data_IF_579980634836
#
_entry.id   IF_579980634836
#
_cell.length_a   1.000
_cell.length_b   1.000
_cell.length_c   1.000
_cell.angle_alpha   90.00
_cell.angle_beta   90.00
_cell.angle_gamma   90.00
#
_symmetry.space_group_name_H-M   'P 1'
#
loop_
_entity.id
_entity.type
_entity.pdbx_description
1 polymer ?
#
# COMPACT_ATOMS: atom_id res chain seq x y z
N UNK A 1 -14.16 -47.69 1.47
CA UNK A 1 -15.88 -48.14 0.81
C UNK A 1 -15.61 -47.05 -0.76
N UNK A 2 -15.76 -48.23 -1.92
CA UNK A 2 -16.44 -47.17 -2.98
C UNK A 2 -17.49 -46.59 -3.13
N UNK A 3 -17.85 -44.92 -3.84
CA UNK A 3 -18.44 -45.38 -4.67
C UNK A 3 -18.53 -44.20 -5.76
N UNK A 4 -18.66 -43.73 -6.58
CA UNK A 4 -18.48 -42.55 -7.86
C UNK A 4 -19.76 -42.60 -8.39
N UNK A 5 -20.21 -41.35 -8.87
CA UNK A 5 -20.97 -41.08 -9.95
C UNK A 5 -20.74 -39.69 -10.53
N UNK A 6 -20.46 -39.20 -12.23
CA UNK A 6 -21.17 -39.50 -13.25
C UNK A 6 -22.09 -38.65 -13.64
N UNK A 7 -21.59 -37.53 -14.30
CA UNK A 7 -22.31 -37.26 -15.72
C UNK A 7 -23.31 -36.17 -15.76
N UNK A 8 -23.89 -35.18 -16.94
CA UNK A 8 -24.09 -34.52 -18.06
C UNK A 8 -23.59 -33.49 -18.32
N UNK A 9 -23.75 -33.64 -19.67
CA UNK A 9 -23.95 -32.47 -20.85
C UNK A 9 -24.61 -31.97 -21.18
N UNK A 10 -25.03 -30.36 -21.22
CA UNK A 10 -25.92 -30.18 -22.72
C UNK A 10 -25.40 -28.67 -23.06
N UNK A 11 -25.30 -28.79 -24.90
CA UNK A 11 -24.88 -27.94 -25.69
C UNK A 11 -25.70 -27.16 -26.76
N UNK A 12 -25.52 -26.70 -27.21
CA UNK A 12 -25.99 -26.17 -28.70
C UNK A 12 -26.95 -24.57 -28.84
N UNK A 13 -26.65 -23.16 -29.68
CA UNK A 13 -26.22 -23.34 -30.77
C UNK A 13 -26.47 -21.73 -31.55
N UNK A 14 -26.08 -21.70 -33.08
CA UNK A 14 -25.36 -20.48 -33.35
C UNK A 14 -26.50 -19.92 -34.62
N UNK A 15 -27.00 -18.84 -35.39
CA UNK A 15 -26.65 -18.11 -36.51
C UNK A 15 -27.74 -17.19 -36.49
N UNK A 16 -27.33 -16.18 -37.53
CA UNK A 16 -28.48 -15.54 -38.45
C UNK A 16 -28.06 -13.95 -39.20
N UNK A 17 -27.34 -14.07 -40.02
CA UNK A 17 -27.26 -13.19 -41.17
C UNK A 17 -28.18 -12.95 -41.63
N UNK A 18 -28.52 -11.47 -42.42
CA UNK A 18 -28.95 -11.40 -43.94
C UNK A 18 -28.89 -9.90 -44.36
N UNK A 19 -28.84 -10.11 -45.57
CA UNK A 19 -28.44 -8.05 -46.24
C UNK A 19 -29.26 -8.04 -46.93
N UNK A 20 -29.14 -6.71 -47.67
CA UNK A 20 -30.03 -5.53 -48.81
C UNK A 20 -30.88 -5.94 -49.30
N UNK A 21 -32.08 -4.83 -49.97
CA UNK A 21 -31.29 -4.57 -51.04
C UNK A 21 -32.17 -2.36 -51.43
N UNK A 22 -31.45 -1.85 -52.16
CA UNK A 22 -31.20 -0.45 -52.52
C UNK A 22 -33.13 0.07 -53.35
N UNK A 23 -33.66 1.18 -53.29
CA UNK A 23 -34.23 2.04 -54.45
C UNK A 23 -34.46 3.30 -54.16
N UNK A 24 -34.13 3.84 -55.27
CA UNK A 24 -33.96 5.25 -55.60
C UNK A 24 -34.84 6.42 -55.42
N UNK A 25 -34.39 7.49 -54.61
CA UNK A 25 -35.70 8.77 -55.26
C UNK A 25 -34.74 10.11 -55.02
N UNK A 26 -34.80 10.47 -56.47
CA UNK A 26 -34.31 12.14 -56.75
C UNK A 26 -35.10 13.14 -56.21
N UNK A 27 -34.58 13.82 -55.51
CA UNK A 27 -34.88 15.10 -55.40
C UNK A 27 -33.61 16.69 -55.15
N UNK A 28 -34.36 17.29 -56.21
CA UNK A 28 -34.11 18.17 -56.82
C UNK A 28 -33.46 19.45 -55.28
N UNK A 29 -32.27 19.73 -55.39
CA UNK A 29 -31.37 20.54 -53.64
C UNK A 29 -30.19 20.88 -54.47
N UNK A 30 -30.48 22.39 -53.39
CA UNK A 30 -29.43 23.46 -54.35
C UNK A 30 -27.93 23.06 -54.81
N UNK A 31 -27.61 24.10 -55.79
CA UNK A 31 -25.62 23.98 -56.19
C UNK A 31 -24.96 23.76 -54.63
N UNK A 32 -24.94 22.51 -54.61
CA UNK A 32 -23.77 22.70 -53.45
C UNK A 32 -22.51 22.59 -54.44
N UNK A 33 -21.52 23.22 -53.83
CA UNK A 33 -20.14 23.42 -54.63
C UNK A 33 -19.44 21.58 -54.75
N UNK A 34 -19.65 20.93 -53.95
CA UNK A 34 -19.67 19.64 -53.75
C UNK A 34 -20.69 18.90 -53.66
N UNK A 35 -20.23 17.42 -54.19
CA UNK A 35 -21.01 16.25 -53.55
C UNK A 35 -19.84 15.19 -52.89
N UNK A 36 -19.09 15.03 -52.90
CA UNK A 36 -18.33 14.39 -52.33
C UNK A 36 -16.83 14.96 -51.60
N UNK A 37 -15.86 14.45 -50.82
CA UNK A 37 -14.48 15.02 -50.62
C UNK A 37 -13.63 14.79 -51.54
N UNK A 38 -13.53 14.33 -53.19
CA UNK A 38 -12.69 14.32 -53.77
C UNK A 38 -13.39 15.57 -55.10
N UNK A 39 -14.51 15.89 -54.40
CA UNK A 39 -14.63 17.24 -55.32
C UNK A 39 -14.09 18.44 -54.78
N UNK A 40 -13.53 18.48 -53.64
CA UNK A 40 -12.84 19.38 -52.85
C UNK A 40 -11.57 19.54 -53.28
N UNK A 41 -10.99 20.58 -53.15
CA UNK A 41 -9.70 21.37 -53.33
C UNK A 41 -8.39 20.89 -52.31
N UNK A 42 -7.87 19.68 -51.99
CA UNK A 42 -6.68 19.19 -51.19
C UNK A 42 -7.53 18.55 -50.04
N UNK A 43 -7.01 18.82 -49.27
CA UNK A 43 -7.37 17.67 -47.48
C UNK A 43 -8.79 18.52 -47.65
N UNK A 44 -9.41 18.84 -47.87
CA UNK A 44 -10.71 19.33 -47.36
C UNK A 44 -11.72 18.52 -47.57
N UNK A 45 -13.22 17.94 -47.01
CA UNK A 45 -13.60 17.27 -46.78
C UNK A 45 -15.28 17.91 -47.41
N UNK A 46 -16.30 17.19 -47.84
CA UNK A 46 -17.68 17.67 -48.46
C UNK A 46 -18.28 17.67 -47.61
N UNK A 47 -18.98 18.75 -46.40
CA UNK A 47 -19.62 18.73 -45.65
C UNK A 47 -20.85 19.56 -45.77
N UNK A 48 -21.99 18.77 -46.10
CA UNK A 48 -23.82 19.33 -46.54
C UNK A 48 -23.35 20.44 -47.29
N UNK A 49 -22.43 19.73 -49.05
CA UNK A 49 -22.47 20.97 -50.21
C UNK A 49 -21.59 21.71 -49.96
N UNK A 50 -20.65 21.85 -48.91
CA UNK A 50 -19.30 22.97 -48.75
C UNK A 50 -17.86 21.99 -48.44
N UNK A 51 -16.83 22.50 -49.23
CA UNK A 51 -15.68 22.02 -48.37
C UNK A 51 -15.45 22.66 -47.17
N UNK A 52 -15.19 21.73 -45.95
CA UNK A 52 -14.79 21.93 -44.69
C UNK A 52 -13.34 21.63 -44.43
N UNK A 53 -12.94 22.25 -43.70
CA UNK A 53 -11.28 21.78 -42.86
C UNK A 53 -11.50 20.21 -42.05
N UNK A 54 -10.94 19.15 -42.08
CA UNK A 54 -11.04 18.28 -41.12
C UNK A 54 -10.72 19.18 -39.86
N UNK A 55 -11.54 18.69 -38.77
CA UNK A 55 -11.61 19.14 -37.26
C UNK A 55 -9.78 18.34 -36.78
N UNK A 56 -9.13 19.08 -36.31
CA UNK A 56 -7.72 18.72 -35.86
C UNK A 56 -8.08 17.57 -34.57
N UNK A 57 -7.75 16.54 -34.71
CA UNK A 57 -7.74 15.66 -33.88
C UNK A 57 -6.58 15.58 -32.61
N UNK A 58 -6.76 15.94 -31.29
CA UNK A 58 -6.06 16.40 -30.58
C UNK A 58 -4.66 15.92 -30.79
N UNK A 59 -3.57 16.93 -31.12
CA UNK A 59 -2.09 16.68 -31.66
C UNK A 59 -1.59 16.36 -30.45
N UNK A 60 -0.63 15.06 -29.92
CA UNK A 60 0.43 15.16 -29.62
C UNK A 60 1.35 16.26 -30.04
N UNK A 61 2.22 16.55 -28.76
CA UNK A 61 3.01 17.93 -28.62
C UNK A 61 4.68 17.52 -28.58
N UNK A 62 5.10 17.45 -29.44
CA UNK A 62 6.84 17.84 -28.89
C UNK A 62 7.27 19.40 -28.89
N UNK A 63 8.17 19.86 -28.11
CA UNK A 63 8.08 21.16 -27.75
C UNK A 63 9.03 22.04 -28.14
N UNK A 64 8.31 23.50 -28.38
CA UNK A 64 9.53 24.49 -28.66
C UNK A 64 8.51 25.47 -27.65
N UNK A 65 8.97 26.43 -26.64
CA UNK A 65 8.82 27.74 -26.05
C UNK A 65 7.66 27.52 -24.83
N UNK A 66 8.29 28.15 -23.31
CA UNK A 66 7.50 28.08 -22.43
C UNK A 66 6.42 29.01 -22.57
N UNK A 67 4.60 28.63 -22.22
CA UNK A 67 4.03 29.16 -21.00
C UNK A 67 4.28 28.19 -19.93
N UNK A 68 3.74 28.25 -18.93
CA UNK A 68 4.19 28.05 -17.53
C UNK A 68 3.00 26.99 -17.85
N UNK A 69 3.75 25.61 -17.84
CA UNK A 69 3.33 24.24 -17.54
C UNK A 69 2.87 23.98 -16.15
N UNK A 70 1.66 24.43 -15.97
CA UNK A 70 0.80 23.90 -14.95
C UNK A 70 0.70 22.13 -14.62
N UNK A 71 2.26 21.61 -14.04
CA UNK A 71 2.53 20.05 -14.33
C UNK A 71 1.51 19.95 -12.76
N UNK A 72 -0.09 19.05 -13.63
CA UNK A 72 -0.48 18.08 -12.53
C UNK A 72 0.20 17.27 -12.18
N UNK A 73 0.97 17.48 -10.85
CA UNK A 73 1.80 16.74 -10.11
C UNK A 73 1.00 16.09 -9.58
N UNK A 74 0.75 14.70 -10.02
CA UNK A 74 0.30 13.32 -9.60
C UNK A 74 0.95 13.81 -7.91
N UNK A 75 -0.08 13.36 -7.06
CA UNK A 75 0.58 13.82 -5.52
C UNK A 75 1.96 12.88 -5.41
N UNK A 76 2.91 13.51 -5.04
CA UNK A 76 4.41 12.73 -5.09
C UNK A 76 4.01 11.70 -3.74
N UNK A 77 3.76 10.46 -4.24
CA UNK A 77 3.55 9.27 -3.38
C UNK A 77 4.15 9.55 -2.09
N UNK A 78 3.50 9.67 -0.62
CA UNK A 78 4.32 9.49 0.32
C UNK A 78 5.32 9.29 0.74
N UNK A 79 6.13 9.95 0.41
CA UNK A 79 7.90 9.43 0.81
C UNK A 79 7.77 9.58 2.58
N UNK A 80 7.15 8.64 2.86
CA UNK A 80 7.49 8.09 4.23
C UNK A 80 8.28 7.56 4.91
N UNK A 81 9.47 7.53 5.64
CA UNK A 81 10.24 7.22 6.15
C UNK A 81 10.53 6.87 7.66
N UNK A 82 11.39 5.96 7.96
CA UNK A 82 11.70 5.80 9.37
C UNK A 82 12.15 6.91 10.27
N UNK A 83 11.44 7.50 11.01
CA UNK A 83 12.10 8.50 12.19
C UNK A 83 12.26 7.90 13.43
N UNK A 84 13.64 7.46 13.95
CA UNK A 84 13.77 7.02 15.21
C UNK A 84 13.23 7.86 16.41
N UNK A 85 12.58 7.41 17.00
CA UNK A 85 11.96 7.99 18.37
C UNK A 85 12.90 7.56 19.49
N UNK A 86 13.86 9.09 20.54
CA UNK A 86 14.21 8.53 21.64
C UNK A 86 13.43 7.66 22.82
N UNK A 87 14.69 6.80 22.90
CA UNK A 87 14.52 5.48 23.47
C UNK A 87 15.13 5.86 25.34
N UNK A 88 14.36 5.44 26.35
CA UNK A 88 15.32 5.27 27.77
C UNK A 88 14.74 4.04 28.48
N UNK A 89 15.42 3.87 29.86
CA UNK A 89 14.79 3.05 30.54
C UNK A 89 13.48 2.39 30.47
N UNK A 90 12.77 3.11 30.59
CA UNK A 90 11.24 3.22 30.63
C UNK A 90 10.19 3.89 29.85
N UNK A 91 10.73 4.41 29.03
CA UNK A 91 9.55 4.61 28.10
C UNK A 91 10.35 4.47 26.31
N UNK A 92 9.78 5.18 25.36
CA UNK A 92 10.07 5.42 24.06
C UNK A 92 8.97 5.81 23.48
N UNK A 93 8.63 6.87 22.48
CA UNK A 93 7.69 7.85 22.27
C UNK A 93 6.43 8.43 23.24
N UNK A 94 4.95 7.41 22.20
CA UNK A 94 4.11 7.29 23.06
C UNK A 94 4.05 6.03 24.28
N UNK A 95 5.01 5.49 24.04
CA UNK A 95 4.76 4.01 24.98
C UNK A 95 5.81 4.24 26.40
N UNK A 96 5.54 3.49 27.27
CA UNK A 96 6.08 3.27 28.75
C UNK A 96 5.80 1.89 29.04
N UNK A 97 6.58 1.71 30.04
CA UNK A 97 7.10 0.49 31.23
C UNK A 97 6.69 0.37 32.36
N UNK A 98 5.50 0.10 32.61
CA UNK A 98 5.04 0.00 34.07
C UNK A 98 5.69 -1.22 34.66
N UNK A 99 6.17 -1.13 36.05
CA UNK A 99 6.41 -2.05 37.28
C UNK A 99 5.65 -2.24 37.92
N UNK A 100 5.06 -3.44 37.92
CA UNK A 100 4.65 -4.22 38.48
C UNK A 100 5.38 -5.47 39.83
N UNK A 101 3.75 -5.38 40.46
CA UNK A 101 4.68 -6.66 41.53
C UNK A 101 5.19 -7.79 41.55
N UNK A 102 4.45 -8.26 40.21
CA UNK A 102 4.74 -9.81 39.58
C UNK A 102 5.49 -9.97 38.11
N UNK A 103 6.12 -8.32 37.86
CA UNK A 103 6.71 -8.50 36.38
C UNK A 103 6.46 -6.81 35.87
N UNK A 104 6.40 -6.60 34.09
CA UNK A 104 6.53 -5.46 33.77
C UNK A 104 5.69 -5.26 32.37
N UNK A 105 5.07 -4.56 32.40
CA UNK A 105 4.08 -4.11 30.87
C UNK A 105 4.60 -3.13 30.17
N UNK A 106 4.42 -3.34 28.74
CA UNK A 106 4.69 -2.26 27.93
C UNK A 106 3.05 -1.41 27.35
N UNK A 107 3.24 -0.34 27.70
CA UNK A 107 1.55 0.56 27.57
C UNK A 107 1.66 1.27 26.95
N UNK A 108 0.62 1.51 26.47
CA UNK A 108 -0.33 2.54 25.95
C UNK A 108 -1.17 3.47 26.49
N UNK A 109 -1.13 4.49 26.34
CA UNK A 109 -2.35 5.53 26.92
C UNK A 109 -3.48 5.66 25.81
N UNK A 110 -4.23 4.91 25.44
CA UNK A 110 -5.60 4.54 24.83
C UNK A 110 -6.63 5.65 24.83
N UNK A 111 -7.27 5.96 24.10
CA UNK A 111 -8.68 6.74 24.22
C UNK A 111 -9.80 6.18 25.45
N UNK A 112 -9.51 4.53 25.43
CA UNK A 112 -10.01 3.92 26.48
C UNK A 112 -9.80 3.28 27.83
N UNK A 113 -8.09 4.12 28.24
CA UNK A 113 -7.50 3.48 28.80
C UNK A 113 -5.88 3.57 28.94
N UNK A 114 -5.08 2.78 29.65
CA UNK A 114 -4.32 2.30 29.33
C UNK A 114 -4.48 0.54 28.70
N UNK A 115 -3.24 0.59 27.65
CA UNK A 115 -3.35 -0.59 27.28
C UNK A 115 -2.19 -1.39 27.69
N UNK A 116 -2.23 -2.44 28.12
CA UNK A 116 -0.71 -3.64 27.82
C UNK A 116 -0.91 -3.68 26.72
N UNK A 117 0.27 -3.61 25.81
CA UNK A 117 0.49 -4.28 24.42
C UNK A 117 1.24 -5.01 24.47
N UNK A 118 1.85 -5.69 25.43
CA UNK A 118 2.20 -7.16 25.80
C UNK A 118 1.28 -8.50 25.49
N UNK A 119 -0.41 -8.08 25.91
CA UNK A 119 -1.30 -9.09 25.78
C UNK A 119 -1.55 -9.23 24.03
N UNK A 120 -0.82 -8.14 22.73
CA UNK A 120 -1.30 -8.87 21.70
C UNK A 120 -0.08 -9.31 20.93
N UNK A 121 1.19 -9.13 21.59
CA UNK A 121 2.53 -9.23 21.03
C UNK A 121 3.25 -10.46 21.03
N UNK A 122 2.88 -11.48 22.94
CA UNK A 122 3.25 -12.42 23.27
C UNK A 122 2.14 -13.41 23.64
N UNK A 123 2.70 -14.77 23.39
CA UNK A 123 1.54 -15.63 23.57
C UNK A 123 1.35 -15.97 25.37
N UNK A 124 2.12 -15.18 26.30
CA UNK A 124 1.95 -15.39 27.57
C UNK A 124 2.34 -13.89 28.12
N UNK A 125 1.73 -13.13 28.43
CA UNK A 125 2.46 -11.61 29.27
C UNK A 125 2.70 -12.28 30.30
N UNK A 126 2.00 -13.09 31.35
CA UNK A 126 2.39 -13.38 32.40
C UNK A 126 3.51 -13.41 32.67
N UNK A 127 3.96 -14.68 32.16
CA UNK A 127 5.38 -14.87 31.69
C UNK A 127 6.58 -14.38 31.22
N UNK A 128 5.92 -12.84 30.27
CA UNK A 128 7.50 -12.31 30.19
C UNK A 128 8.66 -11.68 30.86
N UNK A 129 8.17 -12.32 31.80
CA UNK A 129 9.03 -11.47 33.33
C UNK A 129 9.47 -9.81 33.25
N UNK A 130 10.14 -9.56 33.00
CA UNK A 130 10.78 -8.13 32.42
C UNK A 130 10.16 -8.04 30.98
N UNK A 131 10.36 -6.36 30.48
CA UNK A 131 9.97 -6.00 29.54
C UNK A 131 11.12 -4.74 29.10
N UNK A 132 11.92 -4.67 27.73
CA UNK A 132 12.88 -3.40 27.51
C UNK A 132 12.16 -2.90 26.10
N UNK A 133 12.30 -1.96 26.37
CA UNK A 133 11.86 -0.82 24.68
C UNK A 133 13.54 -0.78 24.25
N UNK A 134 13.78 -1.79 23.42
CA UNK A 134 15.19 -1.75 22.67
C UNK A 134 15.00 0.26 21.43
N UNK A 135 13.99 -0.45 20.53
CA UNK A 135 13.83 0.73 19.83
C UNK A 135 12.54 1.24 19.16
N UNK A 136 12.13 2.01 19.08
CA UNK A 136 10.84 2.76 18.39
C UNK A 136 11.31 3.43 17.11
N UNK A 137 10.52 3.39 16.46
CA UNK A 137 10.60 4.11 14.93
C UNK A 137 9.04 4.79 14.90
N UNK A 138 8.81 5.97 14.34
CA UNK A 138 7.44 6.25 13.53
C UNK A 138 7.80 5.89 11.91
N UNK A 139 6.12 6.13 11.61
CA UNK A 139 6.26 5.85 10.14
C UNK A 139 5.30 6.40 9.37
N UNK A 140 5.38 7.80 9.24
CA UNK A 140 3.95 8.78 9.61
C UNK A 140 3.37 8.85 11.16
N UNK A 141 2.22 9.37 10.67
CA UNK A 141 1.78 10.11 11.88
C UNK A 141 1.17 9.49 13.25
N UNK A 142 1.05 8.46 12.75
CA UNK A 142 -0.10 7.12 13.17
C UNK A 142 0.50 5.94 13.23
N UNK A 143 1.72 5.62 12.76
CA UNK A 143 2.27 4.21 12.64
C UNK A 143 3.39 4.40 13.36
N UNK A 144 3.71 2.78 14.26
CA UNK A 144 4.47 2.98 15.04
C UNK A 144 4.78 1.39 14.30
N UNK A 145 6.34 1.23 14.50
CA UNK A 145 7.81 -0.23 14.62
C UNK A 145 8.19 -0.07 15.90
N UNK A 146 7.86 -1.23 16.89
CA UNK A 146 8.77 -1.04 18.54
C UNK A 146 9.18 -2.25 18.20
N UNK A 147 10.63 -2.50 18.65
CA UNK A 147 11.98 -3.59 18.75
C UNK A 147 11.85 -3.25 20.41
N UNK A 148 11.47 -4.71 21.20
CA UNK A 148 10.96 -4.99 22.33
C UNK A 148 11.80 -6.35 22.82
N UNK A 149 12.41 -6.36 24.14
CA UNK A 149 13.29 -7.54 24.60
C UNK A 149 12.11 -7.96 25.92
N UNK A 150 11.62 -9.56 25.62
CA UNK A 150 11.15 -9.74 27.11
C UNK A 150 12.41 -10.84 27.87
N UNK A 151 12.43 -10.92 29.24
CA UNK A 151 13.17 -12.58 29.46
C UNK A 151 12.61 -12.71 31.11
N UNK A 152 13.34 -14.03 31.39
CA UNK A 152 12.90 -14.08 32.44
C UNK A 152 14.07 -14.17 33.55
N UNK A 153 13.91 -13.60 34.55
CA UNK A 153 15.21 -13.43 35.47
C UNK A 153 15.99 -14.41 36.00
N UNK A 154 16.97 -14.15 35.14
CA UNK A 154 18.26 -15.15 35.44
C UNK A 154 18.68 -16.57 34.68
N UNK A 155 18.73 -16.13 33.42
CA UNK A 155 19.45 -16.99 32.39
C UNK A 155 19.73 -16.52 31.36
N UNK A 156 21.35 -17.00 30.80
CA UNK A 156 22.60 -16.28 30.48
C UNK A 156 21.79 -15.74 29.13
N UNK A 157 20.93 -16.75 28.18
CA UNK A 157 20.37 -16.06 26.82
C UNK A 157 19.26 -16.17 26.67
N UNK A 158 18.22 -15.54 27.25
CA UNK A 158 16.56 -15.78 27.40
C UNK A 158 15.90 -14.19 26.93
N UNK A 159 16.50 -13.31 26.40
CA UNK A 159 15.57 -12.10 26.01
C UNK A 159 15.21 -12.75 24.92
N UNK A 160 14.07 -13.17 24.25
CA UNK A 160 13.43 -13.04 23.23
C UNK A 160 12.90 -11.66 23.15
N UNK A 161 13.32 -11.28 21.52
CA UNK A 161 13.21 -9.67 20.96
C UNK A 161 12.30 -10.14 19.59
N UNK A 162 11.01 -9.30 20.16
CA UNK A 162 9.81 -9.01 18.99
C UNK A 162 9.97 -7.60 18.36
N UNK A 163 9.47 -7.72 17.39
CA UNK A 163 9.46 -6.30 16.41
C UNK A 163 7.57 -6.58 15.75
N UNK A 164 6.91 -5.57 16.31
CA UNK A 164 5.48 -5.23 15.91
C UNK A 164 5.30 -3.81 15.71
N UNK A 165 4.31 -3.95 14.91
CA UNK A 165 4.28 -1.87 14.41
C UNK A 165 2.62 -2.30 15.23
N UNK A 166 2.30 -0.68 15.66
CA UNK A 166 0.92 -0.04 15.97
C UNK A 166 0.85 0.92 15.16
N UNK A 167 -0.83 0.35 15.32
CA UNK A 167 -2.13 1.89 14.58
C UNK A 167 -2.14 2.99 15.41
N UNK A 168 -1.51 3.46 16.28
CA UNK A 168 -2.58 4.91 17.06
C UNK A 168 -3.63 5.17 16.85
N UNK A 169 -3.95 5.60 15.76
CA UNK A 169 -5.41 5.98 15.16
C UNK A 169 -6.45 4.90 15.24
N UNK A 170 -6.20 3.47 15.09
CA UNK A 170 -6.90 2.48 15.43
C UNK A 170 -6.59 1.92 16.79
N UNK A 171 -5.91 2.13 17.46
CA UNK A 171 -5.44 1.58 18.70
C UNK A 171 -5.21 0.33 18.90
N UNK A 172 -4.48 -0.88 17.81
CA UNK A 172 -4.10 -1.69 17.79
C UNK A 172 -2.89 -2.18 17.25
N UNK A 173 -2.08 -3.58 17.68
CA UNK A 173 -0.99 -4.30 16.91
C UNK A 173 -1.22 -4.70 15.59
N UNK A 174 -0.96 -4.05 14.59
CA UNK A 174 -1.46 -4.43 13.14
C UNK A 174 -0.61 -6.01 12.56
N UNK A 175 0.42 -6.35 13.20
CA UNK A 175 1.87 -6.68 13.10
C UNK A 175 2.85 -7.27 14.04
N UNK A 176 3.17 -8.48 14.15
CA UNK A 176 3.94 -8.74 15.15
C UNK A 176 4.81 -10.42 14.44
N UNK A 177 6.30 -9.88 14.85
CA UNK A 177 7.25 -11.43 14.56
C UNK A 177 8.23 -11.13 15.68
N UNK A 178 8.79 -12.40 16.14
CA UNK A 178 9.38 -13.09 16.77
C UNK A 178 11.02 -13.07 16.22
N UNK A 179 11.94 -12.57 16.26
CA UNK A 179 13.50 -12.29 16.38
C UNK A 179 14.42 -13.56 17.03
N UNK A 180 14.74 -14.45 16.79
CA UNK A 180 15.45 -15.49 17.46
C UNK A 180 16.71 -14.92 17.40
N UNK A 181 17.49 -14.96 18.40
CA UNK A 181 19.07 -14.90 18.80
C UNK A 181 18.50 -14.71 20.67
N UNK A 182 20.12 -15.08 20.92
CA UNK A 182 20.75 -15.04 22.33
C UNK A 182 21.18 -13.41 22.51
N UNK A 183 22.19 -12.81 21.63
CA UNK A 183 22.36 -11.75 22.05
C UNK A 183 21.48 -10.90 22.97
N UNK A 184 22.29 -10.02 23.44
CA UNK A 184 21.83 -9.13 24.72
C UNK A 184 21.81 -7.58 23.31
N UNK A 185 22.59 -7.30 22.42
CA UNK A 185 22.84 -6.50 21.71
C UNK A 185 21.39 -6.49 20.60
N UNK A 186 20.44 -5.70 20.15
CA UNK A 186 19.87 -5.50 18.78
C UNK A 186 19.95 -4.47 18.28
N UNK A 187 20.83 -4.90 16.89
CA UNK A 187 21.32 -3.82 15.81
C UNK A 187 19.95 -3.18 15.26
N UNK A 188 19.57 -1.87 14.79
CA UNK A 188 18.90 -1.85 14.06
C UNK A 188 19.14 -0.39 12.65
N UNK A 189 18.92 -0.60 11.50
CA UNK A 189 19.24 0.41 10.11
C UNK A 189 17.89 0.64 9.75
N UNK A 190 17.77 1.99 9.84
CA UNK A 190 16.56 2.70 8.94
C UNK A 190 17.03 3.28 7.56
N UNK A 191 16.45 3.05 6.58
CA UNK A 191 16.58 3.58 5.40
C UNK A 191 15.39 4.02 4.59
N UNK A 192 15.28 5.44 3.90
CA UNK A 192 13.69 5.54 3.41
C UNK A 192 12.82 4.25 4.60
N UNK A 193 12.07 3.76 3.71
CA UNK A 193 10.97 2.95 4.38
C UNK A 193 11.33 1.77 4.24
N UNK A 194 12.83 0.86 4.67
CA UNK A 194 12.97 0.14 5.01
C UNK A 194 13.60 0.14 6.29
N UNK A 195 13.40 -1.11 6.92
CA UNK A 195 13.75 -1.18 8.66
C UNK A 195 14.46 -2.43 8.80
N UNK A 196 15.96 -2.55 9.17
CA UNK A 196 16.38 -3.52 8.98
C UNK A 196 16.58 -4.11 10.06
N UNK A 197 16.29 -4.90 11.23
CA UNK A 197 16.90 -5.47 12.85
C UNK A 197 17.57 -6.88 12.82
N UNK A 198 18.50 -6.44 13.02
CA UNK A 198 19.55 -7.52 13.16
C UNK A 198 20.49 -8.12 14.55
N UNK A 199 20.21 -9.21 14.76
CA UNK A 199 20.08 -10.04 16.23
C UNK A 199 21.17 -10.93 15.53
N UNK A 200 22.03 -11.37 16.17
CA UNK A 200 22.83 -13.05 15.96
C UNK A 200 23.33 -13.20 14.84
N UNK A 201 23.42 -12.20 14.03
CA UNK A 201 23.79 -11.75 12.13
C UNK A 201 22.67 -12.03 11.48
N UNK A 202 21.84 -12.29 12.15
CA UNK A 202 20.00 -12.80 11.33
C UNK A 202 19.42 -11.50 11.37
N UNK A 203 18.62 -10.67 9.58
CA UNK A 203 18.55 -9.65 9.97
C UNK A 203 16.94 -9.59 9.32
N UNK A 204 16.26 -9.26 10.13
CA UNK A 204 14.71 -8.82 9.70
C UNK A 204 14.72 -7.99 9.39
N UNK A 205 13.42 -7.78 8.14
CA UNK A 205 13.32 -6.64 7.62
C UNK A 205 11.81 -5.82 7.45
N UNK A 206 11.25 -5.06 7.80
CA UNK A 206 10.76 -4.10 7.96
C UNK A 206 10.13 -3.30 7.11
N UNK A 207 9.02 -3.02 6.12
CA UNK A 207 8.87 -2.79 4.47
C UNK A 207 7.64 -1.71 5.38
N UNK A 208 7.49 -0.37 5.43
CA UNK A 208 6.44 0.63 5.26
C UNK A 208 5.65 0.40 6.37
N UNK A 209 6.27 0.59 7.17
CA UNK A 209 6.07 0.14 8.87
C UNK A 209 4.95 -0.98 9.20
N UNK A 210 5.65 -2.55 7.94
CA UNK A 210 4.22 -3.44 8.09
C UNK A 210 4.96 -4.45 8.76
N UNK A 211 5.41 -5.30 9.76
CA UNK A 211 5.35 -6.50 10.76
C UNK A 211 4.81 -7.36 10.00
N UNK A 212 5.26 -8.97 9.36
CA UNK A 212 4.44 -9.77 9.02
C UNK A 212 4.77 -10.90 10.27
#
# INVERSE_FOLDING_TARGET
MKSLAVVSLLACSLVGCDAAPENTTQITQPLGQCTKDTDCKGNRICETGQCTNPSPEPQRLEPLGNPVQIVDLAPAAPSISYEALLTTSDSGGPFSIEHMDMGTALTYQSRAGVMNLMEYVVDDPESTGYVSIEKVYSFGPNNYVLVVSTGEMGRSCEANTYAFSFDSKQEYVDGKTNIDGCSETVETFAEGNKLSIRKDGETTIVYNGVVK
#
